data_IF_023193111286
#
_entry.id   IF_023193111286
#
_cell.length_a   1.000
_cell.length_b   1.000
_cell.length_c   1.000
_cell.angle_alpha   90.00
_cell.angle_beta   90.00
_cell.angle_gamma   90.00
#
_symmetry.space_group_name_H-M   'P 1'
#
loop_
_entity.id
_entity.type
_entity.pdbx_description
1 polymer ?
#
# COMPACT_ATOMS: atom_id res chain seq x y z
N UNK A 1 -29.35 9.55 26.12
CA UNK A 1 -30.60 9.10 25.25
C UNK A 1 -29.19 9.45 23.76
N UNK A 2 -29.40 8.16 22.98
CA UNK A 2 -28.59 7.97 21.82
C UNK A 2 -29.11 8.90 20.74
N UNK A 3 -28.76 9.97 20.29
CA UNK A 3 -29.28 10.62 18.91
C UNK A 3 -28.95 9.12 18.04
N UNK A 4 -29.96 8.73 17.07
CA UNK A 4 -29.92 8.27 16.18
C UNK A 4 -29.48 9.21 14.89
N UNK A 5 -28.66 9.36 14.38
CA UNK A 5 -28.20 10.28 13.09
C UNK A 5 -28.61 9.20 11.75
N UNK A 6 -29.05 9.90 11.11
CA UNK A 6 -29.75 9.44 10.15
C UNK A 6 -29.12 9.38 8.90
N UNK A 7 -28.27 8.50 8.40
CA UNK A 7 -27.39 8.77 7.29
C UNK A 7 -27.82 8.26 5.84
N UNK A 8 -27.94 9.16 5.09
CA UNK A 8 -29.16 9.08 3.57
C UNK A 8 -28.15 8.01 2.91
N UNK A 9 -27.93 6.52 3.08
CA UNK A 9 -27.17 5.73 2.37
C UNK A 9 -27.93 6.19 1.06
N UNK A 10 -27.03 6.76 0.27
CA UNK A 10 -27.66 6.35 -1.57
C UNK A 10 -27.25 5.24 -1.98
N UNK A 11 -27.80 4.68 -1.97
CA UNK A 11 -27.66 3.09 -2.68
C UNK A 11 -27.93 3.43 -4.34
N UNK A 12 -26.69 3.08 -4.85
CA UNK A 12 -26.71 2.78 -6.14
C UNK A 12 -27.56 1.45 -6.64
N UNK A 13 -29.01 1.48 -6.92
CA UNK A 13 -29.45 0.50 -7.40
C UNK A 13 -29.77 0.70 -8.70
N UNK A 14 -28.88 0.52 -10.02
CA UNK A 14 -28.93 0.19 -10.85
C UNK A 14 -30.12 -1.16 -11.46
N UNK A 15 -31.06 -0.39 -11.96
CA UNK A 15 -32.37 -0.83 -12.41
C UNK A 15 -31.85 -0.90 -13.79
N UNK A 16 -31.74 -1.64 -14.57
CA UNK A 16 -31.48 -1.92 -16.54
C UNK A 16 -33.54 -1.81 -16.50
N UNK A 17 -33.47 -0.95 -17.37
CA UNK A 17 -35.01 -0.41 -17.88
C UNK A 17 -34.77 0.21 -19.51
N UNK A 18 -34.47 -1.05 -20.12
CA UNK A 18 -34.59 -0.85 -21.63
C UNK A 18 -36.17 -0.13 -22.22
N UNK A 19 -35.65 1.23 -22.81
CA UNK A 19 -36.52 1.71 -22.89
C UNK A 19 -35.99 2.77 -23.78
N UNK A 20 -36.34 2.27 -25.29
CA UNK A 20 -36.25 2.78 -26.71
C UNK A 20 -36.78 4.23 -26.79
N UNK A 21 -36.13 5.38 -26.60
CA UNK A 21 -36.60 6.58 -26.62
C UNK A 21 -35.02 7.55 -27.42
N UNK A 22 -35.84 8.75 -28.45
CA UNK A 22 -34.64 9.00 -29.71
C UNK A 22 -33.91 9.92 -28.24
N UNK A 23 -32.54 10.33 -29.29
CA UNK A 23 -31.76 10.79 -28.50
C UNK A 23 -32.28 12.42 -28.39
N UNK A 24 -32.57 12.69 -27.17
CA UNK A 24 -32.47 13.72 -26.33
C UNK A 24 -30.68 14.19 -26.52
N UNK A 25 -30.41 15.29 -27.07
CA UNK A 25 -29.20 15.89 -27.15
C UNK A 25 -29.17 16.98 -25.67
N UNK A 26 -28.59 16.08 -24.71
CA UNK A 26 -28.35 16.18 -23.34
C UNK A 26 -26.98 17.07 -23.37
N UNK A 27 -27.61 18.82 -23.02
CA UNK A 27 -26.50 19.63 -23.11
C UNK A 27 -25.67 18.98 -22.11
N UNK A 28 -24.17 18.99 -22.60
CA UNK A 28 -22.83 18.55 -21.77
C UNK A 28 -23.41 19.71 -20.39
N UNK A 29 -23.22 19.38 -19.44
CA UNK A 29 -23.46 19.98 -18.03
C UNK A 29 -21.39 20.79 -18.20
N UNK A 30 -21.67 22.05 -17.76
CA UNK A 30 -20.15 22.13 -17.77
C UNK A 30 -19.75 21.47 -16.30
N UNK A 31 -18.44 21.50 -17.31
CA UNK A 31 -17.53 20.22 -16.27
C UNK A 31 -16.83 21.01 -15.22
N UNK A 32 -17.26 20.32 -13.96
CA UNK A 32 -16.81 20.79 -12.66
C UNK A 32 -15.54 21.21 -12.81
N UNK A 33 -15.16 22.35 -12.47
CA UNK A 33 -13.57 22.99 -12.38
C UNK A 33 -12.70 21.65 -11.71
N UNK A 34 -11.57 21.69 -12.75
CA UNK A 34 -10.41 20.94 -12.54
C UNK A 34 -9.89 21.49 -11.21
N UNK A 35 -9.78 20.74 -9.63
CA UNK A 35 -9.31 20.64 -8.45
C UNK A 35 -7.98 20.59 -8.69
N UNK A 36 -7.12 21.43 -8.73
CA UNK A 36 -5.56 20.72 -8.17
C UNK A 36 -4.78 20.77 -7.59
N UNK A 37 -5.55 21.04 -6.24
CA UNK A 37 -4.61 20.94 -4.98
C UNK A 37 -6.04 20.82 -3.58
N UNK A 38 -5.68 19.77 -3.18
CA UNK A 38 -6.53 19.54 -2.00
C UNK A 38 -5.89 19.42 -0.50
N UNK A 39 -6.61 19.69 0.57
CA UNK A 39 -6.27 19.99 2.23
C UNK A 39 -7.22 18.94 3.05
N UNK A 40 -6.78 18.09 3.74
CA UNK A 40 -7.45 17.00 4.69
C UNK A 40 -7.37 18.34 6.08
N UNK A 41 -8.73 18.26 6.10
CA UNK A 41 -9.16 19.36 7.38
C UNK A 41 -9.89 18.32 8.35
N UNK A 42 -9.85 19.57 9.54
CA UNK A 42 -10.66 18.52 10.82
C UNK A 42 -11.03 19.90 11.65
N UNK A 43 -12.35 19.74 11.63
CA UNK A 43 -13.05 20.89 12.37
C UNK A 43 -13.20 20.69 13.75
N UNK A 44 -12.78 21.30 14.44
CA UNK A 44 -12.79 21.48 16.02
C UNK A 44 -14.39 21.53 16.85
N UNK A 45 -14.71 20.28 16.13
CA UNK A 45 -16.62 19.99 16.61
C UNK A 45 -16.08 18.95 17.95
N UNK A 46 -15.69 19.34 19.12
CA UNK A 46 -15.90 18.21 20.08
C UNK A 46 -15.26 17.36 20.35
N UNK A 47 -15.23 16.14 21.00
CA UNK A 47 -14.74 14.82 21.47
C UNK A 47 -14.59 13.76 20.22
N UNK A 48 -14.91 14.14 18.91
CA UNK A 48 -14.52 13.11 17.91
C UNK A 48 -13.95 13.58 16.90
N UNK A 49 -12.41 13.42 16.23
CA UNK A 49 -11.26 13.96 15.46
C UNK A 49 -11.50 14.01 14.12
N UNK A 50 -13.12 13.66 13.71
CA UNK A 50 -12.93 13.27 12.01
C UNK A 50 -12.89 13.99 11.50
N UNK A 51 -12.30 13.92 10.20
CA UNK A 51 -11.39 14.19 8.90
C UNK A 51 -11.99 14.53 7.84
N UNK A 52 -11.76 15.50 7.39
CA UNK A 52 -12.42 15.59 5.88
C UNK A 52 -11.46 15.88 4.68
N UNK A 53 -12.02 16.48 3.26
CA UNK A 53 -11.19 16.51 2.68
C UNK A 53 -11.82 18.20 1.67
N UNK A 54 -11.07 19.22 1.29
CA UNK A 54 -11.39 20.33 0.96
C UNK A 54 -10.45 20.73 -0.04
N UNK A 55 -10.87 21.18 -0.90
CA UNK A 55 -9.97 21.89 -2.03
C UNK A 55 -9.34 23.48 -1.54
N UNK A 56 -8.23 24.25 -2.10
CA UNK A 56 -7.76 24.95 -1.59
C UNK A 56 -8.22 26.51 -1.52
N UNK A 57 -9.82 26.38 -2.39
CA UNK A 57 -10.86 27.42 -2.14
C UNK A 57 -11.39 27.37 -1.15
N UNK A 58 -11.41 26.19 -0.32
CA UNK A 58 -12.47 26.10 0.86
C UNK A 58 -13.86 25.37 0.69
N UNK A 59 -13.65 24.71 -0.59
CA UNK A 59 -14.75 23.70 -0.93
C UNK A 59 -14.62 22.35 -0.30
N UNK A 60 -16.13 22.16 0.54
CA UNK A 60 -15.82 20.66 0.54
C UNK A 60 -15.80 19.29 -0.43
N UNK A 61 -14.96 18.79 -0.57
CA UNK A 61 -15.26 17.40 -0.92
C UNK A 61 -15.96 16.29 -0.77
N UNK A 62 -14.95 15.93 0.67
CA UNK A 62 -15.56 15.00 1.76
C UNK A 62 -15.95 16.04 3.16
N UNK A 63 -17.00 15.46 3.71
CA UNK A 63 -17.38 15.80 4.93
C UNK A 63 -16.55 15.73 6.19
N UNK A 64 -16.13 16.36 7.51
CA UNK A 64 -15.76 15.65 8.43
C UNK A 64 -16.21 14.04 8.66
N UNK A 65 -16.30 13.17 8.41
CA UNK A 65 -17.16 12.12 8.59
C UNK A 65 -15.93 10.72 8.93
N UNK A 66 -14.66 10.90 8.13
CA UNK A 66 -13.67 9.50 8.42
C UNK A 66 -12.61 9.64 9.66
N UNK A 67 -12.28 8.52 10.12
CA UNK A 67 -11.48 8.76 11.33
C UNK A 67 -9.77 8.67 10.51
N UNK A 68 -9.16 8.29 9.19
CA UNK A 68 -8.66 8.77 8.80
C UNK A 68 -8.70 9.25 7.53
N UNK A 69 -7.65 9.97 6.73
CA UNK A 69 -7.47 10.61 5.26
C UNK A 69 -5.90 10.63 5.04
N UNK A 70 -5.72 9.56 3.72
CA UNK A 70 -3.88 9.81 3.23
C UNK A 70 -4.57 10.58 1.94
N UNK A 71 -3.48 11.36 1.15
CA UNK A 71 -3.92 11.90 -0.10
C UNK A 71 -2.86 10.89 -0.71
N UNK A 72 -3.39 10.42 -1.86
CA UNK A 72 -2.13 9.63 -2.53
C UNK A 72 -2.68 9.98 -3.99
N UNK A 73 -1.85 10.95 -4.66
CA UNK A 73 -2.31 11.57 -6.42
C UNK A 73 -3.36 12.23 -6.40
N UNK A 74 -3.96 11.44 -7.34
CA UNK A 74 -5.43 11.86 -7.59
C UNK A 74 -6.19 11.07 -6.50
N UNK A 75 -5.86 10.35 -5.71
CA UNK A 75 -6.95 9.58 -4.77
C UNK A 75 -6.78 10.19 -3.38
N UNK A 76 -7.67 9.67 -2.37
CA UNK A 76 -7.64 9.67 -1.27
C UNK A 76 -8.18 8.38 -0.64
N UNK A 77 -7.18 7.57 0.11
CA UNK A 77 -7.23 6.53 0.84
C UNK A 77 -8.10 7.22 2.08
N UNK A 78 -9.65 6.57 2.44
CA UNK A 78 -10.23 7.08 3.64
C UNK A 78 -10.62 5.93 4.33
N UNK A 79 -10.28 6.23 5.79
CA UNK A 79 -10.87 4.64 7.19
C UNK A 79 -12.31 5.21 7.30
N UNK A 80 -12.91 4.89 7.62
CA UNK A 80 -14.32 4.90 8.49
C UNK A 80 -14.47 3.67 9.31
N UNK A 81 -14.44 4.15 10.22
CA UNK A 81 -14.82 3.35 11.66
C UNK A 81 -15.98 2.91 12.18
N UNK A 82 -16.85 3.43 11.27
CA UNK A 82 -18.88 3.52 11.22
C UNK A 82 -18.50 1.83 10.55
N UNK A 83 -17.87 1.40 9.41
CA UNK A 83 -18.38 0.75 8.90
C UNK A 83 -16.63 -0.39 8.33
N UNK A 84 -15.84 -0.27 9.09
CA UNK A 84 -14.45 -0.70 9.34
C UNK A 84 -13.97 -1.21 8.13
N UNK A 85 -13.88 0.15 7.18
CA UNK A 85 -13.51 -0.82 5.75
C UNK A 85 -12.71 1.01 5.13
N UNK A 86 -11.81 0.38 4.51
CA UNK A 86 -11.28 1.68 3.93
C UNK A 86 -11.96 1.38 2.44
N UNK A 87 -11.92 3.35 2.07
CA UNK A 87 -12.38 3.52 0.73
C UNK A 87 -11.23 4.52 -0.21
N UNK A 88 -11.54 4.07 -1.19
CA UNK A 88 -10.39 5.05 -2.05
C UNK A 88 -11.38 5.98 -2.99
N UNK A 89 -10.96 7.32 -2.69
CA UNK A 89 -11.76 8.45 -3.24
C UNK A 89 -11.10 8.93 -4.21
N UNK A 90 -11.86 9.14 -5.58
CA UNK A 90 -11.37 9.79 -7.05
C UNK A 90 -11.81 11.54 -6.46
N UNK A 91 -10.72 12.03 -5.79
CA UNK A 91 -11.56 13.88 -5.50
C UNK A 91 -11.61 14.38 -6.74
N UNK A 92 -11.21 14.07 -7.90
CA UNK A 92 -11.82 15.35 -9.25
C UNK A 92 -12.81 14.57 -9.80
N UNK A 93 -13.06 13.29 -9.61
CA UNK A 93 -14.13 12.71 -9.93
C UNK A 93 -15.74 13.07 -8.79
N UNK A 94 -14.99 13.19 -7.76
CA UNK A 94 -15.88 13.14 -6.08
C UNK A 94 -16.68 11.87 -6.08
N UNK A 95 -15.86 10.82 -6.06
CA UNK A 95 -16.76 9.79 -6.35
C UNK A 95 -15.80 8.49 -5.52
N UNK A 96 -16.49 7.55 -4.32
CA UNK A 96 -15.86 6.25 -4.04
C UNK A 96 -15.40 5.80 -5.21
N UNK A 97 -14.06 5.11 -5.82
CA UNK A 97 -13.89 4.06 -6.89
C UNK A 97 -13.57 2.45 -6.41
N UNK A 98 -13.41 2.64 -5.32
CA UNK A 98 -13.25 1.00 -4.64
C UNK A 98 -13.74 1.18 -2.92
N UNK A 99 -13.57 -0.09 -2.94
CA UNK A 99 -13.41 -0.45 -1.26
C UNK A 99 -13.10 -1.36 -0.82
N UNK A 100 -11.90 -1.65 0.25
CA UNK A 100 -11.40 -2.99 0.91
C UNK A 100 -11.19 -2.89 2.33
N UNK A 101 -11.28 -3.68 3.24
CA UNK A 101 -11.20 -3.93 4.82
C UNK A 101 -9.72 -3.36 4.67
N UNK A 102 -9.00 -3.39 3.86
CA UNK A 102 -7.36 -3.31 4.30
C UNK A 102 -6.76 -1.94 2.78
N UNK A 103 -6.53 -1.02 3.16
CA UNK A 103 -5.57 -0.45 2.31
C UNK A 103 -4.72 1.19 2.84
N UNK A 104 -3.53 0.88 2.51
CA UNK A 104 -2.49 1.91 2.64
C UNK A 104 -1.56 2.00 1.60
N UNK A 105 -1.01 3.05 1.58
CA UNK A 105 0.16 3.54 0.70
C UNK A 105 1.62 3.01 0.82
N UNK A 106 2.36 2.34 -0.34
CA UNK A 106 3.40 1.09 -0.37
C UNK A 106 4.10 1.93 -1.82
N UNK A 107 5.17 3.05 -1.57
CA UNK A 107 6.25 3.43 -2.18
C UNK A 107 4.96 4.10 -3.11
N UNK A 108 4.97 3.59 -4.25
CA UNK A 108 4.18 4.43 -6.01
C UNK A 108 2.72 3.34 -6.13
N UNK A 109 2.73 2.55 -4.91
CA UNK A 109 1.18 1.43 -4.97
C UNK A 109 0.55 2.13 -3.98
N UNK A 110 -0.45 1.16 -3.92
CA UNK A 110 -1.39 0.62 -2.86
C UNK A 110 -1.76 -0.14 -2.84
N UNK A 111 -1.36 -0.57 -1.40
CA UNK A 111 -1.73 -2.22 -1.10
C UNK A 111 -2.87 -2.51 -0.13
N UNK A 112 -3.76 -3.23 -1.12
CA UNK A 112 -4.81 -3.81 -0.53
C UNK A 112 -5.29 -4.95 -0.05
N UNK A 113 -6.30 -5.88 1.02
CA UNK A 113 -6.12 -6.76 1.53
C UNK A 113 -7.69 -7.25 1.63
N UNK A 114 -7.80 -8.13 1.83
CA UNK A 114 -9.71 -8.46 2.06
C UNK A 114 -9.77 -8.95 3.63
N UNK A 115 -8.28 -9.03 4.44
CA UNK A 115 -8.61 -8.02 6.18
C UNK A 115 -7.58 -7.80 7.05
N UNK A 116 -7.68 -7.73 7.78
CA UNK A 116 -6.06 -7.70 8.84
C UNK A 116 -5.67 -8.58 9.07
N UNK A 117 -4.62 -9.19 8.43
CA UNK A 117 -3.61 -10.34 9.25
C UNK A 117 -3.92 -11.53 8.36
N UNK A 118 -5.07 -12.37 7.79
CA UNK A 118 -5.19 -13.05 7.48
C UNK A 118 -6.09 -13.26 6.22
N UNK A 119 -5.63 -11.98 5.41
CA UNK A 119 -6.27 -12.20 3.80
C UNK A 119 -5.08 -11.94 3.37
N UNK A 120 -5.91 -12.12 1.41
CA UNK A 120 -4.90 -12.12 0.71
C UNK A 120 -4.54 -10.62 0.48
N UNK A 121 -3.28 -10.28 -0.27
CA UNK A 121 -2.88 -8.91 -0.81
C UNK A 121 -2.63 -8.48 -2.35
N UNK A 122 -3.04 -7.19 -2.30
CA UNK A 122 -2.32 -7.48 -3.89
C UNK A 122 -2.22 -5.47 -3.96
N UNK A 123 -1.96 -5.20 -5.29
CA UNK A 123 -1.72 -3.90 -5.40
C UNK A 123 -2.47 -3.19 -6.24
N UNK A 124 -2.56 -1.81 -6.34
CA UNK A 124 -3.37 -0.82 -6.85
C UNK A 124 -1.90 0.19 -7.62
N UNK A 125 -2.22 0.79 -8.47
CA UNK A 125 -1.19 1.73 -9.37
C UNK A 125 -1.72 2.57 -8.62
N UNK A 126 -1.44 4.55 -8.66
CA UNK A 126 -1.73 5.68 -8.69
C UNK A 126 -3.16 6.09 -9.51
N UNK A 127 -3.17 5.15 -10.30
CA UNK A 127 -4.09 5.33 -11.32
C UNK A 127 -5.86 4.75 -10.47
N UNK A 128 -5.46 3.79 -10.06
CA UNK A 128 -6.25 2.74 -9.07
C UNK A 128 -6.68 1.41 -9.92
N UNK A 129 -5.78 1.47 -10.78
CA UNK A 129 -6.15 -0.03 -11.73
C UNK A 129 -5.03 -1.12 -10.61
N UNK A 130 -5.73 -2.06 -10.47
CA UNK A 130 -5.27 -3.41 -10.14
C UNK A 130 -4.43 -3.39 -10.86
N UNK A 131 -2.97 -4.01 -10.01
CA UNK A 131 -1.68 -4.26 -10.37
C UNK A 131 -1.30 -5.33 -10.42
N UNK A 132 -1.74 -6.21 -9.32
CA UNK A 132 -1.39 -7.74 -8.80
C UNK A 132 -3.02 -8.36 -8.09
N UNK A 133 -3.22 -9.04 -8.47
CA UNK A 133 -4.64 -9.45 -7.66
C UNK A 133 -3.89 -9.50 -6.11
N UNK A 134 -5.17 -9.92 -5.58
CA UNK A 134 -5.27 -10.46 -3.65
C UNK A 134 -5.48 -11.83 -3.82
N UNK A 135 -3.99 -12.34 -4.13
CA UNK A 135 -3.48 -13.72 -4.24
C UNK A 135 -1.97 -14.16 -3.04
N UNK A 136 -1.77 -13.12 -2.75
CA UNK A 136 -0.49 -12.99 -1.62
C UNK A 136 -1.04 -13.16 -0.36
N UNK A 137 -0.42 -14.25 -0.06
CA UNK A 137 -0.81 -14.40 1.94
C UNK A 137 0.06 -13.07 3.09
N UNK A 138 1.17 -13.03 1.55
CA UNK A 138 1.70 -11.49 2.82
C UNK A 138 2.55 -10.90 1.75
N UNK A 139 2.26 -9.46 1.62
CA UNK A 139 3.50 -8.61 1.31
C UNK A 139 3.76 -7.57 1.53
N UNK A 140 5.44 -7.12 1.95
CA UNK A 140 6.39 -6.22 2.41
C UNK A 140 5.85 -4.65 1.99
N UNK A 141 6.82 -4.11 2.43
CA UNK A 141 7.25 -2.78 2.18
C UNK A 141 7.97 -2.81 0.12
N UNK A 142 6.80 -1.87 -0.64
CA UNK A 142 7.24 -1.73 -2.12
C UNK A 142 8.71 -1.03 -1.99
N UNK A 143 9.55 -1.03 -2.51
CA UNK A 143 10.49 -0.68 -2.98
C UNK A 143 10.76 -0.56 -4.49
N UNK A 144 10.90 1.02 -5.17
CA UNK A 144 10.73 0.83 -6.86
C UNK A 144 9.42 0.21 -6.82
N UNK A 145 9.82 -0.85 -7.95
CA UNK A 145 9.23 -1.68 -8.54
C UNK A 145 8.78 -3.01 -8.13
N UNK A 146 9.34 -3.39 -6.92
CA UNK A 146 9.83 -4.77 -6.21
C UNK A 146 9.27 -4.75 -5.11
N UNK A 147 8.41 -6.03 -4.68
CA UNK A 147 7.80 -6.04 -3.56
C UNK A 147 8.58 -7.91 -3.28
N UNK A 148 8.52 -7.96 -2.06
CA UNK A 148 8.31 -9.45 -1.02
C UNK A 148 6.91 -9.53 -0.97
N UNK A 149 6.92 -11.13 -1.76
CA UNK A 149 5.72 -11.71 -1.52
C UNK A 149 5.75 -12.75 -1.48
N UNK A 150 4.82 -13.90 -0.34
CA UNK A 150 4.56 -15.02 -0.03
C UNK A 150 3.24 -15.36 -0.30
N UNK A 151 2.97 -17.16 -0.65
CA UNK A 151 2.18 -17.43 -1.62
C UNK A 151 1.45 -18.34 -1.00
N UNK A 152 2.08 -19.04 -0.18
CA UNK A 152 1.89 -20.57 0.62
C UNK A 152 1.93 -20.25 2.05
N UNK A 153 0.87 -20.92 2.51
CA UNK A 153 0.43 -21.01 4.20
C UNK A 153 1.32 -21.48 5.05
N UNK A 154 1.82 -22.78 4.45
CA UNK A 154 2.42 -23.96 5.23
C UNK A 154 3.32 -23.67 5.62
N UNK A 155 4.06 -23.12 4.19
CA UNK A 155 6.32 -22.53 4.32
C UNK A 155 6.30 -21.00 4.79
N UNK A 156 5.06 -19.84 4.55
CA UNK A 156 5.24 -18.69 4.29
C UNK A 156 6.41 -18.02 3.54
N UNK A 157 7.28 -18.70 2.69
CA UNK A 157 8.66 -18.41 1.99
C UNK A 157 7.93 -17.71 0.84
N UNK A 158 8.90 -16.88 0.96
CA UNK A 158 9.12 -15.49 0.18
C UNK A 158 10.30 -15.14 -1.21
N UNK A 159 9.53 -14.74 -1.95
CA UNK A 159 10.13 -14.12 -3.02
C UNK A 159 9.98 -12.69 -3.96
N UNK A 160 11.07 -12.57 -4.30
CA UNK A 160 10.96 -10.58 -4.55
C UNK A 160 10.01 -10.86 -5.80
N UNK A 161 8.94 -10.36 -5.75
CA UNK A 161 7.90 -9.87 -7.03
C UNK A 161 8.49 -8.73 -8.14
N UNK A 162 8.80 -8.89 -8.92
CA UNK A 162 8.60 -7.50 -9.70
C UNK A 162 7.25 -6.64 -10.50
N UNK A 163 6.72 -5.81 -10.12
CA UNK A 163 5.40 -5.31 -10.07
C UNK A 163 5.02 -5.22 -10.99
N UNK A 164 5.75 -4.58 -12.30
CA UNK A 164 4.91 -4.37 -14.05
C UNK A 164 5.46 -5.24 -14.54
N UNK A 165 5.97 -6.79 -14.05
CA UNK A 165 6.08 -7.54 -15.35
C UNK A 165 5.57 -9.17 -14.58
N UNK A 166 5.13 -8.88 -13.46
CA UNK A 166 4.93 -10.08 -11.90
C UNK A 166 5.44 -10.93 -12.32
N UNK A 167 6.61 -11.42 -12.35
CA UNK A 167 7.47 -12.10 -12.52
C UNK A 167 8.50 -12.47 -11.18
N UNK A 168 8.40 -13.40 -10.64
CA UNK A 168 9.58 -13.63 -9.19
C UNK A 168 10.72 -13.20 -9.90
N UNK A 169 12.17 -12.54 -8.86
CA UNK A 169 12.61 -12.25 -9.81
C UNK A 169 13.99 -13.01 -9.08
N UNK A 170 13.62 -13.94 -8.13
CA UNK A 170 14.63 -14.75 -7.31
C UNK A 170 13.78 -16.17 -8.08
N UNK A 171 15.09 -17.10 -8.19
CA UNK A 171 15.14 -18.56 -8.76
C UNK A 171 14.38 -19.39 -7.51
N UNK A 172 14.71 -19.04 -6.57
CA UNK A 172 13.83 -20.08 -5.50
C UNK A 172 13.32 -19.27 -4.20
N UNK A 173 12.48 -19.69 -3.78
CA UNK A 173 12.36 -19.01 -2.47
C UNK A 173 13.11 -18.90 -1.18
N UNK A 174 12.83 -17.48 -0.83
CA UNK A 174 13.75 -17.44 0.76
C UNK A 174 12.52 -17.76 1.60
N UNK A 175 13.61 -18.17 3.23
CA UNK A 175 12.69 -18.38 4.32
C UNK A 175 12.82 -17.41 5.03
N UNK A 176 12.94 -16.37 4.90
CA UNK A 176 12.61 -14.92 5.70
C UNK A 176 13.34 -13.77 4.69
N UNK A 177 12.65 -12.66 5.13
CA UNK A 177 13.77 -11.14 4.57
C UNK A 177 13.59 -10.08 5.19
N UNK A 178 14.47 -9.08 4.88
CA UNK A 178 14.03 -7.71 5.60
C UNK A 178 13.45 -6.92 4.78
N UNK A 179 12.94 -5.49 5.42
CA UNK A 179 12.43 -4.67 4.28
C UNK A 179 13.65 -4.22 3.31
N UNK A 180 13.17 -2.95 2.59
CA UNK A 180 14.68 -2.73 1.56
C UNK A 180 15.07 -1.34 2.44
N UNK A 181 16.54 -1.22 2.16
CA UNK A 181 16.69 -0.21 3.01
C UNK A 181 18.27 -0.15 2.22
N UNK A 182 18.43 1.37 1.74
CA UNK A 182 19.48 1.80 0.91
C UNK A 182 19.76 0.71 -0.70
N UNK A 183 18.26 0.90 -1.33
CA UNK A 183 18.38 0.17 -2.59
C UNK A 183 18.36 -1.52 -2.06
N UNK A 184 18.40 -2.29 -1.46
CA UNK A 184 19.23 -3.55 -0.49
C UNK A 184 17.97 -3.90 -0.03
N UNK A 185 17.92 -5.47 0.02
CA UNK A 185 16.98 -6.12 0.83
C UNK A 185 18.07 -7.30 1.29
N UNK A 186 17.98 -8.11 2.41
CA UNK A 186 18.63 -9.33 3.26
C UNK A 186 17.71 -10.36 3.15
N UNK A 187 18.10 -11.60 2.79
CA UNK A 187 17.26 -12.51 2.72
C UNK A 187 18.00 -13.66 3.37
N UNK A 188 17.41 -14.96 3.83
CA UNK A 188 18.09 -15.85 4.60
C UNK A 188 17.32 -17.14 3.39
N UNK A 189 18.41 -17.81 2.97
CA UNK A 189 18.00 -19.15 2.41
C UNK A 189 18.82 -20.54 2.42
N UNK A 190 18.46 -21.34 3.07
CA UNK A 190 19.26 -22.86 3.47
C UNK A 190 20.09 -22.54 4.53
N UNK A 191 19.84 -21.42 5.94
CA UNK A 191 20.69 -20.64 6.04
C UNK A 191 21.40 -20.18 6.30
N UNK A 192 21.80 -19.32 5.03
CA UNK A 192 22.56 -18.52 4.32
C UNK A 192 22.42 -17.13 4.61
N UNK A 193 22.74 -16.44 4.33
CA UNK A 193 22.36 -14.83 3.81
C UNK A 193 22.90 -14.36 2.94
N UNK A 194 21.86 -13.93 2.01
CA UNK A 194 22.15 -13.23 0.87
C UNK A 194 21.59 -11.56 0.61
N UNK A 195 22.20 -11.07 -0.26
CA UNK A 195 21.44 -9.58 -0.37
C UNK A 195 20.90 -9.74 -1.74
N UNK A 196 19.81 -8.82 -1.93
CA UNK A 196 19.43 -8.64 -3.17
C UNK A 196 19.19 -7.08 -3.17
N UNK A 197 19.02 -6.66 -4.62
CA UNK A 197 19.03 -5.11 -4.84
C UNK A 197 17.35 -4.77 -5.70
N UNK A 198 17.35 -4.01 -5.84
CA UNK A 198 15.81 -3.84 -6.70
C UNK A 198 15.68 -3.95 -8.23
N UNK A 199 16.78 -4.37 -8.72
CA UNK A 199 16.72 -5.10 -10.21
C UNK A 199 16.92 -6.80 -9.93
N UNK A 200 16.98 -7.38 -8.59
CA UNK A 200 17.25 -8.42 -8.44
C UNK A 200 18.22 -9.24 -8.56
N UNK A 201 19.81 -8.19 -8.68
CA UNK A 201 20.82 -8.73 -8.54
C UNK A 201 21.06 -9.30 -7.18
N UNK A 202 21.40 -10.53 -6.80
CA UNK A 202 21.90 -11.24 -5.51
C UNK A 202 23.18 -11.25 -5.59
N UNK A 203 23.69 -10.74 -4.24
CA UNK A 203 25.15 -11.20 -3.84
C UNK A 203 25.01 -11.90 -2.61
N UNK A 204 25.98 -13.51 -2.99
CA UNK A 204 26.10 -14.02 -1.76
C UNK A 204 27.05 -13.50 -0.77
N UNK A 205 27.00 -13.97 0.65
CA UNK A 205 27.48 -14.18 1.78
C UNK A 205 27.68 -14.67 3.03
N UNK A 206 29.01 -14.50 3.77
CA UNK A 206 29.23 -15.63 4.45
C UNK A 206 28.74 -15.56 5.64
N UNK A 207 27.25 -14.67 5.81
CA UNK A 207 26.77 -14.19 7.14
C UNK A 207 25.50 -15.58 7.24
N UNK A 208 25.11 -15.65 8.71
CA UNK A 208 24.40 -16.73 8.81
C UNK A 208 23.10 -16.33 9.34
N UNK A 209 22.81 -14.30 9.71
CA UNK A 209 21.84 -14.17 10.59
C UNK A 209 21.60 -12.93 9.60
N UNK A 210 20.90 -12.16 9.50
CA UNK A 210 20.53 -10.58 9.04
C UNK A 210 19.53 -10.28 10.18
N UNK A 211 19.42 -9.01 10.46
CA UNK A 211 18.26 -8.76 11.20
C UNK A 211 17.30 -7.42 10.83
N UNK A 212 16.17 -7.54 10.99
CA UNK A 212 16.01 -6.10 10.64
C UNK A 212 16.06 -5.07 11.93
N UNK A 213 16.36 -4.09 11.03
CA UNK A 213 17.09 -3.23 11.92
C UNK A 213 15.71 -1.68 11.34
N UNK A 214 15.08 -1.76 12.11
CA UNK A 214 14.02 -0.59 11.77
C UNK A 214 14.76 0.89 12.02
N UNK A 215 15.91 1.06 12.48
CA UNK A 215 16.36 2.46 13.05
C UNK A 215 17.95 2.54 12.23
N UNK A 216 18.62 1.41 11.24
CA UNK A 216 19.58 1.60 10.55
C UNK A 216 19.79 3.07 9.30
N UNK A 217 21.01 3.70 9.78
CA UNK A 217 21.22 4.25 8.55
C UNK A 217 20.97 3.34 7.60
N UNK A 218 20.49 4.50 6.56
CA UNK A 218 20.29 4.22 5.11
C UNK A 218 21.36 3.36 4.37
N UNK A 219 20.88 1.47 3.97
CA UNK A 219 21.81 1.02 3.49
C UNK A 219 22.30 -0.30 4.32
N UNK A 220 22.54 0.15 5.89
CA UNK A 220 22.96 -0.64 6.66
C UNK A 220 22.53 -1.82 6.98
N UNK A 221 22.83 -3.07 7.37
CA UNK A 221 22.53 -4.09 8.19
C UNK A 221 22.64 -5.00 8.93
N UNK A 222 22.64 -4.97 10.32
CA UNK A 222 23.28 -5.72 11.79
C UNK A 222 22.92 -7.31 11.03
N UNK A 223 24.26 -8.36 10.66
CA UNK A 223 24.11 -9.53 10.56
C UNK A 223 25.74 -10.23 11.77
N UNK A 224 24.93 -11.58 11.24
CA UNK A 224 26.12 -12.13 12.34
C UNK A 224 26.84 -12.97 11.66
N UNK A 225 28.33 -13.34 11.66
CA UNK A 225 29.14 -14.69 10.82
C UNK A 225 29.22 -15.85 11.30
N UNK A 226 29.13 -16.76 11.01
CA UNK A 226 28.91 -18.10 11.50
C UNK A 226 29.91 -18.26 12.89
N UNK A 227 30.57 -17.91 13.35
CA UNK A 227 31.49 -17.78 14.47
C UNK A 227 30.82 -17.08 15.20
N UNK A 228 30.03 -16.60 15.19
CA UNK A 228 29.21 -15.70 16.27
C UNK A 228 29.83 -13.85 16.18
N UNK A 229 30.43 -13.54 15.39
CA UNK A 229 31.00 -12.08 15.36
C UNK A 229 29.85 -11.38 14.43
N UNK A 230 28.99 -10.30 15.61
CA UNK A 230 27.84 -9.17 15.20
C UNK A 230 28.55 -7.96 14.19
N UNK A 231 27.64 -7.59 13.53
CA UNK A 231 28.74 -6.40 12.90
C UNK A 231 27.55 -5.52 12.00
N UNK A 232 27.61 -4.88 11.22
CA UNK A 232 27.22 -3.89 9.99
C UNK A 232 28.00 -4.31 9.01
N UNK A 233 26.99 -4.53 8.32
CA UNK A 233 26.99 -4.73 6.46
C UNK A 233 26.45 -3.95 5.79
N UNK A 234 27.53 -3.14 4.64
CA UNK A 234 26.75 -2.24 3.74
C UNK A 234 26.94 -3.24 2.73
N UNK A 235 25.91 -3.79 1.53
CA UNK A 235 25.55 -4.42 0.69
C UNK A 235 26.29 -3.70 -0.83
N UNK A 236 26.07 -2.57 -1.02
CA UNK A 236 26.45 -1.63 -1.82
C UNK A 236 28.23 -1.66 -1.93
N UNK A 237 28.85 -1.57 -0.94
CA UNK A 237 29.91 -1.16 -1.07
C UNK A 237 31.04 -2.85 -0.42
N UNK A 238 30.07 -3.61 0.00
CA UNK A 238 30.70 -4.74 0.15
C UNK A 238 31.43 -4.83 1.53
N UNK A 239 30.51 -3.98 2.40
CA UNK A 239 32.17 -3.87 3.68
C UNK A 239 31.13 -4.14 5.28
N UNK A 240 32.05 -4.86 5.57
CA UNK A 240 31.90 -5.52 7.07
C UNK A 240 31.97 -4.50 7.81
N UNK A 241 31.31 -4.07 9.40
CA UNK A 241 32.53 -3.37 10.36
C UNK A 241 32.25 -4.35 11.65
N UNK A 242 32.64 -5.11 12.18
CA UNK A 242 32.41 -5.32 13.92
C UNK A 242 32.10 -4.70 14.54
N UNK A 243 31.46 -5.14 15.68
CA UNK A 243 30.74 -4.19 16.83
C UNK A 243 31.82 -4.06 17.86
#
# INVERSE_FOLDING_TARGET
MKAKRIFLAVLLTAALSVSSAAPAVLAESPAAPEVTTITVFRPNLGEEDYMGLQSVDGETLLPPAFASIEVVGKFAIVYSDETDSFYLYDWQKRAFVAEYPMMYTSGAYITIAESWGDGHYGLLDQSGAVVTEMQWLWMGGVADDVVWAAADEDTMRVNLLHIPSGKMLLDEWADYCTEFSGGYSGFVRDGHVWFVDTEGHVQETDFVRVEENYTTEDGWFDVETADGTKGKYQPEKNTFTEK
#
